data_IF_565464983436
#
_entry.id   IF_565464983436
#
_cell.length_a   1.000
_cell.length_b   1.000
_cell.length_c   1.000
_cell.angle_alpha   90.00
_cell.angle_beta   90.00
_cell.angle_gamma   90.00
#
_symmetry.space_group_name_H-M   'P 1'
#
loop_
_entity.id
_entity.type
_entity.pdbx_description
1 polymer ?
#
# COMPACT_ATOMS: atom_id res chain seq x y z
N UNK A 1 -28.27 -6.96 51.66
CA UNK A 1 -27.89 -5.47 50.44
C UNK A 1 -27.77 -5.94 48.76
N UNK A 2 -28.25 -5.85 48.45
CA UNK A 2 -28.14 -6.70 46.78
C UNK A 2 -27.50 -5.45 45.65
N UNK A 3 -27.69 -4.98 45.67
CA UNK A 3 -27.73 -3.07 44.72
C UNK A 3 -26.28 -2.99 44.36
N UNK A 4 -25.39 -3.34 45.49
CA UNK A 4 -23.69 -2.85 45.42
C UNK A 4 -23.09 -3.52 43.81
N UNK A 5 -22.83 -4.58 43.46
CA UNK A 5 -22.73 -4.98 42.77
C UNK A 5 -23.37 -4.79 41.00
N UNK A 6 -24.11 -5.04 41.01
CA UNK A 6 -24.79 -4.48 39.80
C UNK A 6 -24.57 -3.40 39.77
N UNK A 7 -24.55 -2.14 40.41
CA UNK A 7 -23.63 -0.77 40.26
C UNK A 7 -21.97 -0.96 40.16
N UNK A 8 -21.43 -1.57 40.47
CA UNK A 8 -20.08 -1.74 39.89
C UNK A 8 -19.79 -2.30 38.84
N UNK A 9 -20.77 -3.49 38.14
CA UNK A 9 -20.47 -3.99 36.77
C UNK A 9 -20.97 -2.79 35.95
N UNK A 10 -22.12 -1.66 36.32
CA UNK A 10 -22.46 -0.58 35.68
C UNK A 10 -20.97 0.09 35.49
N UNK A 11 -20.70 0.77 36.19
CA UNK A 11 -19.13 1.16 36.19
C UNK A 11 -18.34 0.75 35.42
N UNK A 12 -17.84 -0.56 35.41
CA UNK A 12 -16.87 -1.01 34.89
C UNK A 12 -17.02 -1.11 33.01
N UNK A 13 -18.11 -1.48 33.21
CA UNK A 13 -18.66 -1.46 31.93
C UNK A 13 -18.60 0.08 30.97
N UNK A 14 -19.14 1.18 31.71
CA UNK A 14 -18.93 2.51 31.50
C UNK A 14 -17.23 2.95 30.87
N UNK A 15 -16.40 2.36 32.08
CA UNK A 15 -15.19 2.73 31.77
C UNK A 15 -14.58 1.75 31.01
N UNK A 16 -15.06 0.59 30.84
CA UNK A 16 -14.63 0.10 29.26
C UNK A 16 -15.01 0.60 27.85
N UNK A 17 -16.63 0.87 27.96
CA UNK A 17 -16.91 2.12 26.67
C UNK A 17 -16.09 3.23 26.47
N UNK A 18 -15.86 3.82 27.34
CA UNK A 18 -14.82 4.79 27.56
C UNK A 18 -13.30 5.03 26.74
N UNK A 19 -12.90 3.81 27.28
CA UNK A 19 -11.26 2.95 26.88
C UNK A 19 -11.54 2.75 26.05
N UNK A 20 -12.44 1.96 25.07
CA UNK A 20 -12.78 1.66 23.59
C UNK A 20 -13.00 2.57 23.23
N UNK A 21 -13.65 3.64 23.31
CA UNK A 21 -14.03 4.80 22.76
C UNK A 21 -12.68 5.60 22.09
N UNK A 22 -11.69 6.54 23.07
CA UNK A 22 -10.52 6.92 23.55
C UNK A 22 -9.83 5.85 22.19
N UNK A 23 -9.65 4.61 22.43
CA UNK A 23 -9.01 4.17 21.66
C UNK A 23 -9.29 3.82 20.01
N UNK A 24 -10.57 3.77 20.28
CA UNK A 24 -11.03 3.71 18.28
C UNK A 24 -11.00 4.94 17.90
N UNK A 25 -10.81 6.49 18.40
CA UNK A 25 -10.63 7.58 18.38
C UNK A 25 -9.15 7.54 17.76
N UNK A 26 -8.02 7.28 18.59
CA UNK A 26 -6.76 7.05 18.13
C UNK A 26 -7.08 6.43 16.90
N UNK A 27 -7.03 5.14 17.18
CA UNK A 27 -6.71 4.11 16.03
C UNK A 27 -7.70 4.80 14.26
N UNK A 28 -8.81 5.68 14.60
CA UNK A 28 -9.31 6.00 13.05
C UNK A 28 -8.38 7.10 13.20
N UNK A 29 -7.97 8.14 13.53
CA UNK A 29 -7.05 9.31 13.79
C UNK A 29 -5.38 8.75 13.17
N UNK A 30 -4.87 7.59 13.83
CA UNK A 30 -3.88 7.17 12.95
C UNK A 30 -3.63 6.17 11.40
N UNK A 31 -4.88 5.57 11.05
CA UNK A 31 -5.08 5.25 9.96
C UNK A 31 -5.65 6.10 9.30
N UNK A 32 -5.77 7.14 9.13
CA UNK A 32 -6.31 8.34 8.43
C UNK A 32 -4.59 8.88 8.12
N UNK A 33 -3.91 9.34 9.11
CA UNK A 33 -2.11 9.58 9.04
C UNK A 33 -1.43 9.09 8.39
N UNK A 34 -2.05 7.68 8.36
CA UNK A 34 -0.88 6.92 7.76
C UNK A 34 -1.44 6.16 6.05
N UNK A 35 -2.79 6.57 6.15
CA UNK A 35 -3.36 6.27 4.61
C UNK A 35 -2.52 7.83 4.29
N UNK A 36 -2.72 9.01 4.42
CA UNK A 36 -2.11 10.46 3.79
C UNK A 36 -0.66 9.94 3.73
N UNK A 37 -0.05 9.21 4.53
CA UNK A 37 1.45 9.07 4.18
C UNK A 37 1.79 7.97 3.50
N UNK A 38 1.31 6.98 3.36
CA UNK A 38 0.89 5.82 2.08
C UNK A 38 1.12 6.75 0.68
N UNK A 39 -0.14 7.47 0.45
CA UNK A 39 -0.77 8.15 -0.67
C UNK A 39 0.91 8.69 -0.89
N UNK A 40 1.13 9.70 0.09
CA UNK A 40 2.37 10.55 -0.40
C UNK A 40 3.56 9.71 -1.15
N UNK A 41 3.62 8.87 -0.22
CA UNK A 41 4.76 7.70 -0.52
C UNK A 41 4.69 7.38 -1.89
N UNK A 42 3.55 6.79 -2.45
CA UNK A 42 3.15 6.37 -3.81
C UNK A 42 3.23 7.70 -4.49
N UNK A 43 2.95 9.25 -4.01
CA UNK A 43 2.88 9.73 -5.85
C UNK A 43 4.49 10.13 -5.88
N UNK A 44 5.79 10.42 -4.75
CA UNK A 44 6.67 10.49 -4.91
C UNK A 44 7.38 8.80 -5.25
N UNK A 45 6.97 7.54 -5.21
CA UNK A 45 7.48 6.86 -5.56
C UNK A 45 7.53 6.98 -7.44
N UNK A 46 5.74 7.42 -7.44
CA UNK A 46 5.16 6.93 -9.18
C UNK A 46 6.26 8.17 -9.96
N UNK A 47 7.00 9.36 -9.44
CA UNK A 47 7.15 10.62 -9.88
C UNK A 47 8.52 10.11 -9.88
N UNK A 48 9.55 9.92 -9.16
CA UNK A 48 10.87 8.99 -9.12
C UNK A 48 11.01 8.18 -9.98
N UNK A 49 9.59 6.67 -10.11
CA UNK A 49 9.86 6.24 -10.84
C UNK A 49 10.01 6.42 -12.01
N UNK A 50 9.13 7.42 -12.60
CA UNK A 50 8.60 8.17 -14.36
C UNK A 50 9.84 8.79 -14.96
N UNK A 51 10.92 9.54 -13.62
CA UNK A 51 11.84 9.82 -13.75
C UNK A 51 13.13 9.22 -14.25
N UNK A 52 13.16 7.99 -13.57
CA UNK A 52 14.15 6.84 -14.00
C UNK A 52 13.94 5.78 -14.97
N UNK A 53 12.67 5.85 -15.20
CA UNK A 53 12.30 5.69 -16.56
C UNK A 53 12.70 6.33 -17.88
N UNK A 54 12.28 7.53 -17.61
CA UNK A 54 12.54 8.36 -18.77
C UNK A 54 14.25 8.57 -18.92
N UNK A 55 15.09 8.80 -17.82
CA UNK A 55 16.65 8.63 -17.81
C UNK A 55 17.07 7.33 -18.30
N UNK A 56 16.71 6.26 -18.50
CA UNK A 56 16.67 4.83 -18.95
C UNK A 56 16.32 4.48 -20.59
N UNK A 57 15.48 5.39 -21.06
CA UNK A 57 14.96 5.49 -22.35
C UNK A 57 16.07 6.42 -22.95
N UNK A 58 16.39 7.44 -22.55
CA UNK A 58 17.43 8.53 -22.55
C UNK A 58 18.85 8.21 -22.54
N UNK A 59 19.56 7.64 -21.97
CA UNK A 59 20.90 6.33 -22.15
C UNK A 59 20.35 5.54 -22.87
N UNK A 60 19.32 4.40 -23.27
CA UNK A 60 18.91 4.00 -24.36
C UNK A 60 19.36 4.82 -25.68
N UNK A 61 18.76 5.54 -26.12
CA UNK A 61 19.09 6.80 -26.92
C UNK A 61 20.35 6.68 -27.19
N UNK A 62 20.54 7.45 -26.34
CA UNK A 62 22.56 7.60 -26.15
C UNK A 62 23.48 6.49 -26.81
N UNK A 63 23.06 5.03 -26.38
CA UNK A 63 23.78 4.30 -26.60
C UNK A 63 23.35 3.90 -28.21
N UNK A 64 22.37 3.89 -28.36
CA UNK A 64 21.77 3.49 -29.79
C UNK A 64 22.15 4.81 -30.62
N UNK A 65 22.56 6.17 -31.04
CA UNK A 65 23.21 6.91 -31.42
C UNK A 65 24.71 6.92 -31.31
N UNK A 66 24.94 6.07 -30.23
CA UNK A 66 27.38 6.40 -30.04
C UNK A 66 27.33 4.85 -31.24
N UNK A 67 26.38 3.73 -31.17
CA UNK A 67 26.88 2.86 -31.90
C UNK A 67 26.24 2.22 -33.07
N UNK A 68 25.24 3.54 -33.49
CA UNK A 68 24.98 3.34 -34.92
C UNK A 68 25.40 2.87 -36.24
N UNK A 69 26.72 3.14 -36.20
CA UNK A 69 27.49 2.66 -37.05
C UNK A 69 27.97 1.54 -37.41
N UNK A 70 28.19 0.62 -36.09
CA UNK A 70 29.38 -0.56 -36.37
C UNK A 70 28.14 -1.57 -36.04
N UNK A 71 27.19 -1.81 -34.58
CA UNK A 71 27.01 -3.06 -33.83
C UNK A 71 24.75 -2.41 -34.01
N UNK A 72 24.28 -2.27 -34.51
CA UNK A 72 23.20 -1.70 -34.45
C UNK A 72 22.36 -2.92 -33.40
N UNK A 73 22.12 -4.10 -34.40
CA UNK A 73 21.70 -5.61 -33.39
C UNK A 73 22.03 -5.94 -32.46
N UNK A 74 23.19 -6.00 -31.78
CA UNK A 74 23.98 -6.12 -31.00
C UNK A 74 23.40 -5.42 -29.62
N UNK A 75 23.25 -3.98 -29.53
CA UNK A 75 23.13 -3.23 -28.78
C UNK A 75 21.65 -3.71 -28.85
N UNK A 76 20.47 -3.15 -29.60
CA UNK A 76 19.54 -3.65 -29.72
C UNK A 76 18.24 -4.68 -28.71
N UNK A 77 19.31 -5.59 -28.81
CA UNK A 77 19.34 -6.99 -27.84
C UNK A 77 20.04 -6.95 -26.80
N UNK A 78 20.81 -6.44 -26.52
CA UNK A 78 21.23 -6.40 -25.20
C UNK A 78 20.45 -5.14 -24.38
N UNK A 79 19.77 -4.28 -24.90
CA UNK A 79 19.19 -2.94 -24.06
C UNK A 79 17.82 -3.76 -24.35
N UNK A 80 17.22 -4.65 -25.14
CA UNK A 80 16.05 -5.35 -25.03
C UNK A 80 15.84 -6.73 -24.09
N UNK A 81 17.05 -7.23 -24.17
CA UNK A 81 17.35 -8.21 -22.76
C UNK A 81 17.65 -6.94 -21.20
N UNK A 82 17.92 -6.29 -21.10
CA UNK A 82 18.32 -5.36 -19.90
C UNK A 82 17.03 -4.46 -19.41
N UNK A 83 15.53 -4.35 -20.31
CA UNK A 83 14.64 -3.59 -20.50
C UNK A 83 13.25 -5.48 -19.78
N UNK A 84 13.80 -6.36 -20.35
CA UNK A 84 12.95 -7.23 -20.10
C UNK A 84 13.42 -7.84 -18.69
N UNK A 85 14.63 -7.82 -18.30
CA UNK A 85 14.93 -8.13 -16.93
C UNK A 85 14.30 -7.32 -15.81
N UNK A 86 14.42 -5.77 -16.37
CA UNK A 86 13.95 -5.03 -15.26
C UNK A 86 12.46 -5.10 -14.98
N UNK A 87 11.66 -5.47 -15.84
CA UNK A 87 10.59 -5.60 -16.45
C UNK A 87 9.94 -6.65 -16.16
N UNK A 88 10.61 -8.06 -15.62
CA UNK A 88 9.68 -8.82 -14.85
C UNK A 88 10.57 -8.80 -13.56
N UNK A 89 11.88 -7.72 -12.99
CA UNK A 89 11.87 -7.55 -11.77
C UNK A 89 10.57 -6.90 -11.04
N UNK A 90 9.96 -5.88 -11.85
CA UNK A 90 9.06 -5.35 -11.33
C UNK A 90 7.94 -6.16 -11.46
N UNK A 91 7.44 -6.46 -12.20
CA UNK A 91 6.42 -7.30 -11.90
C UNK A 91 5.93 -8.37 -11.35
N UNK A 92 7.27 -8.60 -10.87
CA UNK A 92 7.01 -9.71 -9.58
C UNK A 92 6.75 -9.34 -8.15
N UNK A 93 8.08 -7.99 -8.32
CA UNK A 93 7.24 -6.84 -7.27
C UNK A 93 5.85 -6.34 -6.87
N UNK A 94 5.59 -5.86 -8.20
CA UNK A 94 4.17 -5.51 -8.32
C UNK A 94 3.25 -6.96 -7.42
N UNK A 95 3.62 -7.54 -8.61
CA UNK A 95 2.49 -9.03 -7.88
C UNK A 95 2.96 -9.38 -6.18
N UNK A 96 3.42 -8.48 -5.86
CA UNK A 96 3.75 -8.94 -3.96
C UNK A 96 3.10 -7.81 -3.21
N UNK A 97 3.11 -6.70 -3.99
CA UNK A 97 2.63 -5.16 -3.55
C UNK A 97 1.36 -5.77 -3.32
N UNK A 98 0.75 -6.02 -4.87
CA UNK A 98 -1.00 -6.22 -4.77
C UNK A 98 -1.34 -7.55 -3.93
N UNK A 99 -0.78 -8.43 -3.84
CA UNK A 99 -1.16 -9.68 -2.89
C UNK A 99 -1.22 -8.71 -1.23
N UNK A 100 -0.71 -8.26 -0.90
CA UNK A 100 -0.73 -7.30 0.38
C UNK A 100 -1.92 -6.64 0.30
N UNK A 101 -1.95 -5.76 -0.59
CA UNK A 101 -3.20 -4.62 -0.42
C UNK A 101 -4.66 -5.60 -0.80
N UNK A 102 -4.51 -6.72 -1.85
CA UNK A 102 -5.72 -7.14 -1.76
C UNK A 102 -6.28 -8.09 -0.05
N UNK A 103 -5.26 -8.39 0.52
CA UNK A 103 -5.68 -9.11 1.77
C UNK A 103 -6.59 -7.99 2.79
N UNK A 104 -5.88 -6.71 2.66
CA UNK A 104 -6.18 -5.91 3.56
C UNK A 104 -7.85 -5.41 2.64
N UNK A 105 -7.48 -5.23 1.71
CA UNK A 105 -9.19 -5.11 0.87
C UNK A 105 -10.16 -6.15 1.09
N UNK A 106 -9.79 -7.49 1.47
CA UNK A 106 -10.80 -8.10 1.68
C UNK A 106 -10.97 -8.14 3.10
N UNK A 107 -10.10 -8.30 3.82
CA UNK A 107 -10.12 -7.85 5.20
C UNK A 107 -11.18 -6.75 5.94
N UNK A 108 -11.08 -5.51 5.37
CA UNK A 108 -11.83 -4.67 5.10
C UNK A 108 -13.48 -4.73 4.61
N UNK A 109 -13.63 -5.82 3.79
CA UNK A 109 -14.68 -5.95 3.66
C UNK A 109 -15.45 -7.06 4.40
N UNK A 110 -14.32 -7.96 5.14
CA UNK A 110 -15.34 -8.37 6.01
C UNK A 110 -15.56 -8.02 7.39
N UNK A 111 -14.58 -6.64 7.96
CA UNK A 111 -15.10 -5.94 8.55
C UNK A 111 -16.13 -4.83 8.85
N UNK A 112 -16.71 -4.67 7.46
CA UNK A 112 -17.77 -3.92 7.12
C UNK A 112 -18.95 -5.21 7.18
N UNK A 113 -18.92 -6.52 6.70
CA UNK A 113 -20.07 -7.14 6.46
C UNK A 113 -20.02 -7.55 8.44
N UNK A 114 -18.90 -7.49 9.08
CA UNK A 114 -19.55 -7.40 10.52
C UNK A 114 -19.87 -6.34 11.36
N UNK A 115 -19.77 -5.23 11.05
CA UNK A 115 -20.14 -4.17 11.60
C UNK A 115 -21.52 -4.03 10.67
N UNK A 116 -22.26 -4.77 9.35
CA UNK A 116 -23.92 -4.89 9.28
C UNK A 116 -24.26 -5.57 10.36
N UNK A 117 -23.27 -7.05 10.46
CA UNK A 117 -24.33 -7.50 11.78
C UNK A 117 -24.65 -7.14 13.20
N UNK A 118 -23.55 -6.52 13.18
CA UNK A 118 -23.85 -5.81 15.01
C UNK A 118 -24.70 -4.67 14.62
N UNK A 119 -24.76 -3.84 13.81
CA UNK A 119 -25.96 -2.49 13.66
C UNK A 119 -27.53 -2.73 13.40
N UNK A 120 -27.51 -4.09 12.99
CA UNK A 120 -29.29 -5.39 12.69
C UNK A 120 -29.52 -5.55 13.71
N UNK A 121 -29.52 -5.32 14.91
CA UNK A 121 -29.66 -6.14 16.28
C UNK A 121 -30.16 -5.18 17.56
#
# INVERSE_FOLDING_TARGET
MPGGLVQSLRKLAATLIAVVQTRLELLVTEIEEERLRVLHLLLWGCVALFFLAFGVLMLTFAVVVLFWDTHRLLVAVLLGAFYLAIGAIFVVVARRAARRSRLFATSLAELAKDRERLTSK
#
